data_IF_411613386826
#
_entry.id   IF_411613386826
#
_cell.length_a   1.000
_cell.length_b   1.000
_cell.length_c   1.000
_cell.angle_alpha   90.00
_cell.angle_beta   90.00
_cell.angle_gamma   90.00
#
_symmetry.space_group_name_H-M   'P 1'
#
loop_
_entity.id
_entity.type
_entity.pdbx_description
1 polymer ?
#
# COMPACT_ATOMS: atom_id res chain seq x y z
N UNK A 1 0.39 5.37 -9.11
CA UNK A 1 -0.91 4.82 -8.31
C UNK A 1 -0.52 3.02 -7.72
N UNK A 2 -1.30 3.28 -7.04
CA UNK A 2 -0.68 2.10 -6.12
C UNK A 2 -2.31 1.01 -6.31
N UNK A 3 -2.44 -0.43 -6.51
CA UNK A 3 -3.52 -1.04 -6.38
C UNK A 3 -3.35 -1.85 -5.14
N UNK A 4 -3.85 -2.33 -4.04
CA UNK A 4 -3.25 -3.05 -3.05
C UNK A 4 -4.93 -3.83 -2.90
N UNK A 5 -4.44 -5.55 -3.42
CA UNK A 5 -5.98 -6.75 -2.48
C UNK A 5 -5.22 -7.18 -1.35
N UNK A 6 -6.14 -6.73 -0.47
CA UNK A 6 -6.09 -7.99 1.17
C UNK A 6 -5.66 -9.21 0.89
N UNK A 7 -5.20 -9.91 1.54
CA UNK A 7 -5.39 -11.51 1.59
C UNK A 7 -6.69 -12.19 2.09
N UNK A 8 -7.24 -12.86 1.77
CA UNK A 8 -8.71 -13.45 1.70
C UNK A 8 -8.86 -14.24 2.84
N UNK A 9 -7.32 -14.64 3.73
CA UNK A 9 -7.52 -15.03 4.75
C UNK A 9 -6.23 -16.01 5.45
N UNK A 10 -6.48 -16.43 6.98
CA UNK A 10 -5.12 -16.19 7.37
C UNK A 10 -4.25 -16.94 7.05
N UNK A 11 -2.68 -16.55 6.86
CA UNK A 11 -1.73 -17.26 6.23
C UNK A 11 -2.08 -17.33 4.61
N UNK A 12 -3.22 -16.87 3.70
CA UNK A 12 -2.93 -16.61 2.67
C UNK A 12 -2.22 -15.70 1.91
N UNK A 13 -1.30 -16.60 0.55
CA UNK A 13 -0.60 -15.79 -0.28
C UNK A 13 -1.86 -15.38 -1.24
N UNK A 14 -2.11 -14.73 -1.42
CA UNK A 14 -3.36 -14.17 -2.63
C UNK A 14 -3.65 -12.54 -2.61
N UNK A 15 -3.25 -11.85 -1.58
CA UNK A 15 -2.82 -10.65 -1.52
C UNK A 15 -2.63 -9.91 -3.17
N UNK A 16 -2.63 -8.83 -3.53
CA UNK A 16 -2.27 -8.17 -4.37
C UNK A 16 -1.74 -6.89 -4.39
N UNK A 17 -0.75 -6.34 -4.99
CA UNK A 17 0.18 -5.11 -4.89
C UNK A 17 0.70 -4.64 -5.74
N UNK A 18 0.11 -3.76 -6.52
CA UNK A 18 0.58 -3.69 -8.22
C UNK A 18 0.62 -2.07 -7.88
N UNK A 19 1.83 -0.96 -8.83
CA UNK A 19 2.46 -0.26 -8.57
C UNK A 19 2.39 0.57 -10.36
N UNK A 20 1.80 1.31 -10.63
CA UNK A 20 1.88 2.11 -12.01
C UNK A 20 2.34 3.41 -11.90
N UNK A 21 3.50 3.79 -12.76
CA UNK A 21 4.45 4.97 -12.79
C UNK A 21 3.66 5.57 -13.64
N UNK A 22 3.71 6.55 -14.38
CA UNK A 22 3.36 8.07 -15.59
C UNK A 22 4.36 8.95 -14.96
N UNK A 23 5.85 8.81 -15.87
CA UNK A 23 6.46 10.11 -15.55
C UNK A 23 5.71 11.17 -16.50
N UNK A 24 5.99 12.43 -16.58
CA UNK A 24 6.13 13.55 -16.97
C UNK A 24 6.24 13.04 -18.35
N UNK A 25 5.58 13.60 -19.49
CA UNK A 25 5.78 13.27 -20.98
C UNK A 25 5.23 11.59 -21.30
N UNK A 26 5.30 10.73 -20.67
CA UNK A 26 4.39 9.80 -20.60
C UNK A 26 2.97 9.81 -21.13
N UNK A 27 2.77 9.27 -22.45
CA UNK A 27 1.56 9.20 -22.17
C UNK A 27 0.33 7.93 -21.81
N UNK A 28 1.16 7.64 -20.99
CA UNK A 28 0.51 5.96 -20.36
C UNK A 28 1.24 5.42 -19.31
N UNK A 29 0.49 4.67 -18.03
CA UNK A 29 1.06 4.56 -17.17
C UNK A 29 2.00 2.84 -17.42
N UNK A 30 3.19 3.07 -16.93
CA UNK A 30 3.45 1.71 -16.84
C UNK A 30 3.53 0.92 -15.82
N UNK A 31 3.79 -0.35 -15.64
CA UNK A 31 3.42 -1.11 -14.07
C UNK A 31 4.98 -1.61 -14.21
N UNK A 32 5.16 -1.15 -12.82
CA UNK A 32 6.69 -0.97 -11.99
C UNK A 32 7.09 -2.47 -11.20
N UNK A 33 5.46 -2.39 -10.70
CA UNK A 33 5.65 -3.93 -10.04
C UNK A 33 4.40 -4.43 -9.92
N UNK A 34 4.23 -6.01 -9.69
CA UNK A 34 2.89 -6.76 -9.72
C UNK A 34 3.59 -7.72 -9.18
N UNK A 35 3.09 -7.84 -8.26
CA UNK A 35 3.11 -8.90 -7.07
C UNK A 35 1.73 -9.75 -6.85
N UNK A 36 1.05 -10.74 -6.81
CA UNK A 36 -0.40 -11.48 -6.56
C UNK A 36 -0.67 -12.39 -5.51
N UNK A 37 0.63 -12.50 -4.93
CA UNK A 37 1.21 -13.59 -3.79
C UNK A 37 1.33 -13.22 -2.82
N UNK A 38 1.13 -11.98 -2.56
CA UNK A 38 1.59 -11.12 -1.12
C UNK A 38 0.88 -11.41 -0.20
N UNK A 39 1.52 -11.55 0.96
CA UNK A 39 1.09 -12.01 2.65
C UNK A 39 0.58 -10.52 2.97
N UNK A 40 -0.68 -9.98 2.46
CA UNK A 40 -0.67 -8.46 2.51
C UNK A 40 -2.55 -9.06 4.05
N UNK A 41 -2.24 -9.85 4.90
CA UNK A 41 -3.04 -9.84 6.06
C UNK A 41 -3.82 -8.93 6.87
N UNK A 42 -4.52 -7.70 6.92
CA UNK A 42 -4.92 -6.68 7.30
C UNK A 42 -5.33 -7.23 8.86
N UNK A 43 -5.55 -8.48 9.55
CA UNK A 43 -6.18 -8.89 10.62
C UNK A 43 -4.56 -8.86 11.40
N UNK A 44 -4.93 -8.39 13.04
CA UNK A 44 -3.72 -8.36 14.01
C UNK A 44 -3.39 -9.63 14.01
N UNK A 45 -1.83 -9.88 13.92
CA UNK A 45 -0.78 -11.54 14.66
C UNK A 45 -1.29 -11.03 16.08
N UNK A 46 -1.58 -12.20 16.25
CA UNK A 46 -1.62 -11.89 18.20
C UNK A 46 -0.33 -11.60 18.68
N UNK A 47 -0.66 -10.31 19.82
CA UNK A 47 0.22 -10.02 20.47
C UNK A 47 1.60 -9.46 19.66
N UNK A 48 1.66 -7.99 19.46
CA UNK A 48 2.75 -7.07 19.10
C UNK A 48 3.22 -6.82 20.63
N UNK A 49 4.52 -7.56 20.94
CA UNK A 49 5.12 -7.54 22.24
C UNK A 49 5.12 -5.96 22.75
N UNK A 50 5.36 -5.43 21.40
CA UNK A 50 5.26 -3.66 22.06
C UNK A 50 4.26 -3.31 21.67
N UNK A 51 3.20 -3.45 21.58
CA UNK A 51 1.91 -3.24 21.45
C UNK A 51 0.58 -3.49 21.87
N UNK A 52 0.32 -3.23 23.23
CA UNK A 52 -0.73 -3.43 24.20
C UNK A 52 -2.56 -3.88 23.10
N UNK A 53 -2.14 -3.91 22.71
CA UNK A 53 -3.47 -4.04 21.20
C UNK A 53 -3.97 -5.30 21.15
N UNK A 54 -5.19 -5.66 21.61
CA UNK A 54 -6.03 -7.34 21.87
C UNK A 54 -6.95 -6.72 20.95
N UNK A 55 -6.10 -7.10 19.44
CA UNK A 55 -7.58 -6.91 18.38
C UNK A 55 -7.96 -8.20 18.29
N UNK A 56 -9.03 -9.05 17.93
CA UNK A 56 -9.45 -10.45 17.41
C UNK A 56 -8.96 -10.38 16.17
N UNK A 57 -8.34 -11.60 16.07
CA UNK A 57 -8.21 -12.13 14.36
C UNK A 57 -9.09 -11.80 13.34
N UNK A 58 -10.52 -11.52 13.88
CA UNK A 58 -11.35 -11.11 12.99
C UNK A 58 -11.30 -9.34 12.53
N UNK A 59 -10.73 -8.45 13.83
CA UNK A 59 -10.50 -7.03 13.55
C UNK A 59 -9.43 -6.64 12.19
N UNK A 60 -10.11 -5.90 11.13
CA UNK A 60 -9.58 -5.59 10.12
C UNK A 60 -8.92 -3.94 10.53
N UNK A 61 -6.73 -3.90 10.22
CA UNK A 61 -6.35 -2.69 10.67
C UNK A 61 -6.79 -1.66 10.10
N UNK A 62 -7.71 -0.62 10.67
CA UNK A 62 -8.11 0.61 9.97
C UNK A 62 -7.00 1.13 9.29
N UNK A 63 -7.19 1.86 8.25
CA UNK A 63 -6.35 2.35 7.15
C UNK A 63 -5.65 3.54 8.04
N UNK A 64 -4.76 3.69 8.62
CA UNK A 64 -3.85 4.66 9.40
C UNK A 64 -3.58 6.03 8.45
N UNK A 65 -4.21 7.05 8.60
CA UNK A 65 -3.65 8.56 8.34
C UNK A 65 -2.73 8.61 8.18
N UNK A 66 -1.74 9.28 7.81
CA UNK A 66 -0.57 9.93 7.72
C UNK A 66 1.13 9.14 7.21
N UNK A 67 0.86 8.44 6.12
CA UNK A 67 2.07 7.67 5.99
C UNK A 67 2.57 7.72 4.63
N UNK A 68 2.57 8.52 3.51
CA UNK A 68 3.07 8.10 2.52
C UNK A 68 4.16 7.65 2.00
N UNK A 69 4.74 8.22 3.02
CA UNK A 69 6.72 8.17 2.40
C UNK A 69 7.70 7.10 3.30
N UNK A 70 6.52 7.10 4.79
CA UNK A 70 7.83 6.53 5.84
C UNK A 70 8.35 7.15 6.59
N UNK A 71 9.12 6.81 7.68
CA UNK A 71 10.60 7.42 7.71
C UNK A 71 11.36 7.06 7.29
N UNK A 72 11.42 7.62 6.14
CA UNK A 72 12.39 7.23 5.04
C UNK A 72 13.44 8.53 4.66
N UNK A 73 13.49 9.74 5.92
CA UNK A 73 13.97 10.21 5.90
C UNK A 73 15.95 10.14 5.94
N UNK A 74 16.27 9.26 6.44
CA UNK A 74 18.04 9.06 6.22
C UNK A 74 17.94 8.16 4.76
N UNK A 75 17.37 7.97 4.16
CA UNK A 75 18.18 7.70 2.63
C UNK A 75 18.52 8.53 1.92
N UNK A 76 17.99 10.15 1.76
CA UNK A 76 18.38 11.02 1.12
C UNK A 76 19.06 11.77 1.78
N UNK A 77 20.44 12.05 0.55
CA UNK A 77 21.50 12.54 1.20
C UNK A 77 21.47 14.29 1.27
N UNK A 78 20.42 14.39 0.98
CA UNK A 78 19.99 16.44 0.87
C UNK A 78 18.56 16.34 1.36
N UNK A 79 18.23 17.15 1.74
CA UNK A 79 16.71 17.81 1.84
C UNK A 79 16.21 18.15 0.76
N UNK A 80 15.07 17.02 0.87
CA UNK A 80 13.90 16.73 -0.42
C UNK A 80 13.18 16.88 -0.12
N UNK A 81 12.35 18.04 -1.32
CA UNK A 81 10.68 18.67 -1.05
C UNK A 81 10.04 17.50 -2.39
N UNK A 82 9.34 17.52 -1.92
CA UNK A 82 8.13 16.66 -2.98
C UNK A 82 6.34 17.22 -2.56
N UNK A 83 6.27 17.70 -3.79
CA UNK A 83 4.70 18.70 -4.28
C UNK A 83 4.36 17.32 -4.89
N UNK A 84 3.06 17.41 -3.84
CA UNK A 84 1.53 16.79 -4.47
C UNK A 84 0.89 17.29 -4.55
N UNK A 85 0.23 17.15 -5.71
CA UNK A 85 -1.09 18.04 -6.43
C UNK A 85 -2.67 17.48 -6.40
N UNK A 86 -2.53 15.67 -6.41
CA UNK A 86 -3.89 15.38 -6.51
C UNK A 86 -3.70 14.18 -5.69
N UNK A 87 -4.51 13.67 -4.88
CA UNK A 87 -4.62 12.04 -4.30
C UNK A 87 -5.76 11.96 -4.51
N UNK A 88 -6.43 11.02 -4.79
CA UNK A 88 -7.20 9.69 -5.40
C UNK A 88 -7.17 8.86 -4.99
N UNK A 89 -8.67 8.52 -3.88
CA UNK A 89 -9.04 6.91 -3.85
C UNK A 89 -10.26 6.51 -4.76
N UNK A 90 -10.05 4.92 -5.24
CA UNK A 90 -10.98 4.24 -5.48
C UNK A 90 -11.27 3.06 -5.38
N UNK A 91 -12.60 2.27 -5.29
CA UNK A 91 -12.96 0.96 -4.74
C UNK A 91 -12.92 0.59 -5.49
N UNK A 92 -12.47 0.71 -7.03
CA UNK A 92 -11.97 -0.51 -8.13
C UNK A 92 -11.33 0.13 -8.85
N UNK A 93 -10.25 -0.36 -9.65
CA UNK A 93 -9.11 -0.72 -10.35
C UNK A 93 -9.94 0.24 -11.53
N UNK A 94 -9.19 1.55 -11.82
CA UNK A 94 -9.78 2.13 -12.88
C UNK A 94 -9.39 1.39 -14.03
N UNK A 95 -10.31 2.26 -15.15
CA UNK A 95 -10.15 1.14 -16.75
C UNK A 95 -9.19 1.36 -17.23
N UNK A 96 -8.73 2.97 -16.93
CA UNK A 96 -7.38 3.06 -17.91
C UNK A 96 -6.30 2.62 -17.50
N UNK A 97 -6.10 1.73 -16.62
CA UNK A 97 -5.07 0.16 -16.24
C UNK A 97 -5.27 -0.84 -16.35
N UNK A 98 -6.61 -0.99 -17.56
CA UNK A 98 -7.05 -2.66 -17.36
C UNK A 98 -5.98 -2.42 -19.13
#
# INVERSE_FOLDING_TARGET
MVHAKLSTSAGAKNGVLETWLRREGQAKYTQIHNITDANMDPRPRGTHPEANWVGSPTDLQPWQRGYLMGWSNSAYDNTTTFFISRVEYFQQLPAELK
#
